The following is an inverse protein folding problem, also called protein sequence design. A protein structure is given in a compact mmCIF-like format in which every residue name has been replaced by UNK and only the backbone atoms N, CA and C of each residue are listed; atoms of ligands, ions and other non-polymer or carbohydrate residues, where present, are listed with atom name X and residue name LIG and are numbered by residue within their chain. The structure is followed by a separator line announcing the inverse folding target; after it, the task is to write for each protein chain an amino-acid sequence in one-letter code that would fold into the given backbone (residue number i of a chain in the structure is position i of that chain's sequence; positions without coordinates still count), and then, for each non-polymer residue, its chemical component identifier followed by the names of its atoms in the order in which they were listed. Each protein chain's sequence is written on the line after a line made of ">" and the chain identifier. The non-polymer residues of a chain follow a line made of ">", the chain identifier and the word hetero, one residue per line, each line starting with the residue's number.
data_IF_517631222722
#
_entry.id   IF_517631222722
#
_cell.length_a   1.000
_cell.length_b   1.000
_cell.length_c   1.000
_cell.angle_alpha   90.00
_cell.angle_beta   90.00
_cell.angle_gamma   90.00
#
_symmetry.space_group_name_H-M   'P 1'
#
loop_
_entity.id
_entity.type
_entity.pdbx_description
1 polymer ?
#
# COMPACT_ATOMS: atom_id res chain seq x y z
N UNK A 1 32.35 -5.30 3.79
CA UNK A 1 31.54 -3.69 3.91
C UNK A 1 31.14 -3.98 5.98
N UNK A 2 31.56 -2.61 6.42
CA UNK A 2 31.16 -2.62 7.78
C UNK A 2 29.92 -3.05 7.88
N UNK A 3 29.50 -4.03 8.78
CA UNK A 3 28.25 -4.84 9.55
C UNK A 3 27.43 -3.35 9.47
N UNK A 4 27.72 -2.16 10.71
CA UNK A 4 26.86 -1.32 10.54
C UNK A 4 26.44 -0.64 9.64
N UNK A 5 26.74 -0.32 8.66
CA UNK A 5 26.74 0.19 7.09
C UNK A 5 25.58 -0.68 6.16
N UNK A 6 25.99 -2.01 6.65
CA UNK A 6 25.21 -2.49 5.97
C UNK A 6 23.45 -3.09 6.40
N UNK A 7 23.63 -2.68 7.85
CA UNK A 7 22.57 -2.16 8.81
C UNK A 7 21.58 -1.66 8.71
N UNK A 8 21.90 -0.09 8.50
CA UNK A 8 21.81 0.85 8.70
C UNK A 8 21.13 0.93 7.43
N UNK A 9 21.56 0.61 5.85
CA UNK A 9 21.36 0.37 4.48
C UNK A 9 19.75 -0.13 4.34
N UNK A 10 19.77 -1.67 5.15
CA UNK A 10 18.88 -2.34 5.03
C UNK A 10 18.02 -1.70 5.59
N UNK A 11 17.95 -1.54 7.00
CA UNK A 11 16.63 -1.18 7.84
C UNK A 11 16.17 -0.24 7.31
N UNK A 12 17.08 0.61 6.85
CA UNK A 12 16.71 2.07 6.43
C UNK A 12 15.41 1.58 4.90
N UNK A 13 16.16 0.48 3.91
CA UNK A 13 14.99 0.45 3.04
C UNK A 13 13.91 -0.59 4.03
N UNK A 14 13.41 -1.38 5.23
CA UNK A 14 12.69 -2.01 5.76
C UNK A 14 11.70 -0.82 5.80
N UNK A 15 12.36 0.70 6.59
CA UNK A 15 11.58 1.61 6.75
C UNK A 15 10.76 2.38 5.88
N UNK A 16 11.52 2.81 4.81
CA UNK A 16 11.01 2.45 3.45
C UNK A 16 9.95 2.10 2.86
N UNK A 17 10.16 0.39 3.11
CA UNK A 17 9.12 -0.22 2.48
C UNK A 17 7.94 -0.14 3.42
N UNK A 18 7.58 -0.08 4.81
CA UNK A 18 6.74 0.67 5.24
C UNK A 18 5.88 1.69 4.74
N UNK A 19 6.53 2.71 4.37
CA UNK A 19 5.49 3.76 3.81
C UNK A 19 4.73 3.33 2.40
N UNK A 20 5.46 2.32 2.25
CA UNK A 20 4.22 2.06 1.03
C UNK A 20 3.04 1.41 1.39
N UNK A 21 3.02 0.58 2.59
CA UNK A 21 1.97 0.10 3.53
C UNK A 21 0.88 1.05 3.74
N UNK A 22 1.57 2.17 4.59
CA UNK A 22 0.80 3.55 5.20
C UNK A 22 0.00 4.23 4.15
N UNK A 23 0.48 4.16 2.52
CA UNK A 23 0.06 5.33 1.88
C UNK A 23 -0.91 5.25 1.74
N UNK A 24 -1.64 3.65 1.40
CA UNK A 24 -3.34 3.63 1.12
C UNK A 24 -4.26 3.88 2.59
N UNK A 25 -3.32 3.87 3.56
CA UNK A 25 -4.12 3.77 4.74
C UNK A 25 -4.92 5.46 5.11
N UNK A 26 -3.41 6.39 5.03
CA UNK A 26 -3.34 7.83 4.80
C UNK A 26 -4.21 8.62 4.05
N UNK A 27 -4.26 7.77 2.55
CA UNK A 27 -5.92 8.49 1.23
C UNK A 27 -6.90 7.96 2.12
N UNK A 28 -7.04 6.29 2.42
CA UNK A 28 -8.52 5.99 3.26
C UNK A 28 -8.78 7.05 4.35
N UNK A 29 -7.85 7.54 5.28
CA UNK A 29 -7.71 8.22 6.67
C UNK A 29 -8.72 9.54 6.08
N UNK A 30 -7.56 9.96 4.87
CA UNK A 30 -8.26 11.59 4.08
C UNK A 30 -9.68 11.48 4.06
N UNK A 31 -9.86 10.39 3.12
CA UNK A 31 -11.19 9.97 2.54
C UNK A 31 -12.50 10.00 3.49
N UNK A 32 -12.21 9.48 4.43
CA UNK A 32 -12.81 8.63 5.24
C UNK A 32 -13.64 10.61 6.36
N UNK A 33 -12.27 10.95 6.60
CA UNK A 33 -12.31 12.27 7.27
C UNK A 33 -13.40 13.50 6.25
N UNK A 34 -12.85 13.45 5.11
CA UNK A 34 -14.10 13.96 3.93
C UNK A 34 -15.31 13.62 3.75
N UNK A 35 -15.57 12.69 4.11
CA UNK A 35 -16.78 12.00 3.87
C UNK A 35 -17.67 11.75 4.72
N UNK A 36 -17.23 11.96 5.87
CA UNK A 36 -17.98 11.58 7.13
C UNK A 36 -18.00 12.60 7.96
N UNK A 37 -16.85 13.79 7.72
CA UNK A 37 -16.90 14.82 8.63
C UNK A 37 -17.27 15.69 7.90
N UNK A 38 -17.17 15.83 6.47
CA UNK A 38 -17.09 17.31 6.02
C UNK A 38 -16.07 18.16 5.83
N UNK A 39 -15.00 17.53 6.47
CA UNK A 39 -13.79 18.38 6.66
C UNK A 39 -12.50 18.10 6.01
N UNK A 40 -12.19 19.09 5.18
CA UNK A 40 -10.51 18.59 4.58
C UNK A 40 -9.80 18.78 5.73
N UNK A 41 -8.96 17.60 5.34
CA UNK A 41 -7.57 17.53 6.23
C UNK A 41 -6.19 17.67 5.54
N UNK A 42 -6.11 18.83 6.86
CA UNK A 42 -4.23 19.24 6.00
C UNK A 42 -3.19 18.45 5.77
N UNK A 43 -2.24 18.64 5.11
CA UNK A 43 -1.59 17.80 4.89
C UNK A 43 -0.47 17.63 5.63
N UNK A 44 0.04 18.49 6.88
CA UNK A 44 0.68 18.38 8.10
C UNK A 44 -0.39 17.18 8.51
N UNK A 45 -1.21 17.14 9.07
CA UNK A 45 -2.33 15.97 9.43
C UNK A 45 -2.00 14.54 8.94
N UNK A 46 -1.88 15.02 7.76
CA UNK A 46 -1.30 13.50 7.40
C UNK A 46 -0.02 12.68 7.55
N UNK A 47 0.77 13.86 7.51
CA UNK A 47 2.51 13.43 7.34
C UNK A 47 2.45 13.36 9.46
N UNK A 48 1.65 13.74 9.73
CA UNK A 48 2.01 13.48 11.63
C UNK A 48 1.54 11.68 11.83
N UNK A 49 0.43 11.70 11.27
CA UNK A 49 -0.38 10.19 11.39
C UNK A 49 0.52 9.58 10.89
N UNK A 50 1.15 9.60 9.18
CA UNK A 50 2.10 8.57 8.78
C UNK A 50 3.46 8.19 9.85
N UNK A 51 3.78 9.45 10.49
CA UNK A 51 4.92 9.83 11.25
C UNK A 51 4.80 8.79 12.27
N UNK A 52 3.43 9.05 13.32
CA UNK A 52 3.09 8.49 14.48
C UNK A 52 2.75 7.08 14.13
N UNK A 53 2.14 6.61 12.86
CA UNK A 53 2.50 4.93 12.32
C UNK A 53 3.41 4.38 12.11
N UNK A 54 5.02 4.73 11.66
CA UNK A 54 5.75 4.71 11.52
C UNK A 54 6.85 4.98 13.18
N UNK A 55 6.11 4.83 14.07
CA UNK A 55 7.48 5.14 15.47
C UNK A 55 7.76 3.63 15.74
N UNK A 56 6.74 2.38 15.66
CA UNK A 56 7.31 1.64 16.01
C UNK A 56 8.33 0.70 14.82
N UNK A 57 8.37 0.68 13.60
CA UNK A 57 9.32 0.43 12.82
C UNK A 57 10.49 1.49 13.16
N UNK A 58 10.64 2.69 13.76
CA UNK A 58 12.08 3.16 13.53
C UNK A 58 12.77 2.49 15.09
N UNK A 59 11.52 2.23 16.11
CA UNK A 59 12.33 1.68 17.50
C UNK A 59 12.87 -0.07 17.24
N UNK A 60 12.33 -0.50 16.17
CA UNK A 60 12.86 -1.81 15.45
C UNK A 60 14.28 -1.57 14.92
N UNK A 61 14.22 -0.48 13.82
CA UNK A 61 15.73 0.07 13.30
C UNK A 61 16.63 0.46 14.44
N UNK A 62 16.36 1.10 15.21
CA UNK A 62 16.93 1.36 16.37
C UNK A 62 17.72 0.22 16.86
N UNK A 63 16.86 -0.67 18.00
CA UNK A 63 17.32 -1.85 18.20
C UNK A 63 18.37 -3.03 17.49
N UNK A 64 18.05 -2.59 16.44
CA UNK A 64 18.83 -3.89 14.74
C UNK A 64 20.16 -2.83 14.97
N UNK A 65 20.24 -1.63 14.79
CA UNK A 65 21.35 -0.99 14.27
C UNK A 65 22.36 -0.84 15.97
N UNK A 66 21.75 -0.66 16.79
CA UNK A 66 22.69 0.24 17.44
C UNK A 66 23.00 -1.06 19.00
N UNK A 67 22.12 -1.76 19.20
CA UNK A 67 21.34 -2.35 20.64
C UNK A 67 22.02 -4.19 20.13
N UNK A 68 21.40 -4.46 19.13
CA UNK A 68 21.42 -5.69 19.06
C UNK A 68 23.00 -6.33 19.15
N UNK A 69 23.27 -7.47 19.60
CA UNK A 69 24.53 -8.24 19.65
C UNK A 69 24.18 -9.42 18.64
N UNK A 70 22.96 -9.80 18.05
CA UNK A 70 23.54 -10.81 17.46
C UNK A 70 23.16 -10.74 15.99
N UNK A 71 24.58 -11.39 15.19
CA UNK A 71 24.86 -11.40 13.95
C UNK A 71 24.66 -13.09 13.76
N UNK A 72 24.16 -12.49 12.20
CA UNK A 72 23.53 -14.02 11.40
C UNK A 72 24.46 -13.64 9.78
N UNK A 73 24.53 -14.63 9.54
CA UNK A 73 25.70 -14.54 7.79
C UNK A 73 23.77 -14.42 7.01
N UNK A 74 23.83 -13.82 5.79
CA UNK A 74 23.39 -13.66 4.66
C UNK A 74 23.58 -14.10 3.45
N UNK A 75 23.17 -14.33 2.54
CA UNK A 75 23.73 -14.69 1.31
C UNK A 75 24.27 -13.31 0.63
N UNK A 76 23.35 -12.28 1.00
CA UNK A 76 23.64 -11.09 0.15
C UNK A 76 24.94 -9.79 0.68
N UNK A 77 24.99 -9.81 2.37
CA UNK A 77 26.00 -9.19 2.67
C UNK A 77 26.86 -9.62 3.82
N UNK A 78 26.91 -10.75 3.67
CA UNK A 78 27.69 -11.86 4.45
C UNK A 78 27.67 -11.73 5.80
N UNK A 79 27.27 -10.73 6.67
CA UNK A 79 26.74 -10.52 7.85
C UNK A 79 26.19 -9.62 8.04
N UNK A 80 25.15 -9.37 9.01
CA UNK A 80 24.30 -8.41 9.71
C UNK A 80 23.76 -8.57 11.06
N UNK A 81 23.28 -7.53 11.80
CA UNK A 81 22.80 -7.85 13.06
C UNK A 81 21.48 -8.14 12.67
N UNK A 82 21.12 -8.68 13.48
CA UNK A 82 19.49 -9.48 13.67
C UNK A 82 18.47 -8.61 14.90
N UNK A 83 17.11 -8.64 15.02
CA UNK A 83 16.57 -8.07 16.59
C UNK A 83 17.17 -9.10 17.58
N UNK A 84 17.29 -7.76 18.90
CA UNK A 84 17.85 -8.55 20.08
C UNK A 84 16.87 -9.21 20.50
N UNK A 85 15.58 -9.64 19.94
CA UNK A 85 14.05 -9.79 20.39
C UNK A 85 13.25 -10.18 19.31
N UNK A 86 12.31 -11.18 19.48
CA UNK A 86 10.82 -11.10 18.65
C UNK A 86 10.48 -10.14 18.66
N UNK A 87 9.95 -9.11 19.73
CA UNK A 87 8.94 -8.16 19.64
C UNK A 87 9.47 -6.88 18.75
N UNK A 88 10.74 -6.93 18.70
CA UNK A 88 11.23 -5.82 17.30
C UNK A 88 10.98 -6.40 16.19
N UNK A 89 10.90 -7.66 15.97
CA UNK A 89 10.31 -9.04 14.60
C UNK A 89 8.57 -7.56 14.02
N UNK A 90 8.41 -7.87 15.64
CA UNK A 90 6.44 -7.54 15.41
C UNK A 90 6.19 -5.81 15.35
N UNK A 91 7.51 -5.21 15.61
CA UNK A 91 7.90 -3.91 15.58
C UNK A 91 7.70 -3.26 14.19
N UNK A 92 8.86 -3.79 13.50
CA UNK A 92 9.05 -4.01 12.54
C UNK A 92 8.38 -3.82 11.17
N UNK A 93 6.90 -4.64 11.52
CA UNK A 93 5.87 -5.09 10.44
C UNK A 93 4.76 -5.02 10.85
N UNK A 94 4.37 -4.60 12.27
CA UNK A 94 3.48 -3.83 12.32
C UNK A 94 2.91 -2.43 11.81
N UNK A 95 3.46 -1.41 11.47
CA UNK A 95 3.22 -0.32 10.24
C UNK A 95 2.53 -1.11 9.26
N UNK A 96 2.70 -2.19 8.92
CA UNK A 96 2.12 -3.05 7.58
C UNK A 96 0.60 -3.29 7.96
N UNK A 97 0.63 -4.12 9.10
CA UNK A 97 -0.34 -5.00 9.42
C UNK A 97 -1.64 -4.22 9.97
N UNK A 98 -1.34 -2.82 11.28
CA UNK A 98 -1.94 -2.04 11.45
C UNK A 98 -2.65 -0.78 10.58
N UNK A 99 -2.16 -0.42 9.59
CA UNK A 99 -2.29 0.37 8.25
C UNK A 99 -3.19 -0.32 7.59
N UNK A 100 -3.24 -1.88 7.19
CA UNK A 100 -3.79 -2.49 5.85
C UNK A 100 -4.98 -2.68 7.09
N UNK A 101 -4.88 -2.99 8.15
CA UNK A 101 -6.31 -3.73 9.02
C UNK A 101 -7.31 -2.09 8.89
N UNK A 102 -6.75 -1.24 9.40
CA UNK A 102 -7.79 0.26 9.84
C UNK A 102 -7.99 0.83 8.41
N UNK A 103 -7.02 0.96 7.36
CA UNK A 103 -7.37 1.03 5.40
C UNK A 103 -8.83 -0.15 5.55
N UNK A 104 -8.77 -1.31 5.92
CA UNK A 104 -9.84 -2.03 5.44
C UNK A 104 -11.34 -1.62 6.43
N UNK A 105 -11.42 -1.64 7.30
CA UNK A 105 -12.28 -0.92 8.28
C UNK A 105 -12.81 0.35 7.73
N UNK A 106 -11.95 1.31 7.56
CA UNK A 106 -12.78 2.90 7.05
C UNK A 106 -12.50 2.89 5.88
N UNK A 107 -12.63 2.17 4.82
CA UNK A 107 -13.25 1.86 3.34
C UNK A 107 -14.38 1.05 3.57
N UNK A 108 -14.74 0.09 4.46
CA UNK A 108 -16.16 -0.59 4.65
C UNK A 108 -17.01 0.35 4.97
N UNK A 109 -16.26 1.16 6.07
CA UNK A 109 -16.88 2.53 7.03
C UNK A 109 -17.80 3.07 5.62
N UNK A 110 -16.72 3.91 4.40
CA UNK A 110 -16.92 5.07 3.59
C UNK A 110 -18.10 4.12 2.41
N UNK A 111 -17.73 3.04 2.06
CA UNK A 111 -18.98 2.06 1.28
C UNK A 111 -20.11 2.34 1.84
N UNK A 112 -20.07 1.55 2.89
CA UNK A 112 -21.45 2.29 3.66
C UNK A 112 -22.22 3.42 3.99
N UNK A 113 -21.44 4.32 4.16
CA UNK A 113 -22.05 6.04 4.01
C UNK A 113 -22.12 6.11 2.78
N UNK A 114 -21.37 6.07 1.84
CA UNK A 114 -21.69 6.28 -0.07
C UNK A 114 -23.09 5.64 -0.19
N UNK A 115 -23.21 4.29 0.61
CA UNK A 115 -24.31 3.55 0.03
C UNK A 115 -25.44 3.90 0.68
N UNK A 116 -25.75 4.67 1.47
CA UNK A 116 -26.84 5.12 2.34
C UNK A 116 -26.61 6.79 1.91
N UNK A 117 -26.09 7.35 1.67
CA UNK A 117 -26.25 8.80 1.29
C UNK A 117 -26.82 8.54 -0.57
N UNK A 118 -25.93 7.89 -1.39
CA UNK A 118 -27.02 7.17 -2.83
C UNK A 118 -28.28 6.50 -2.56
N UNK A 119 -28.87 6.06 -1.51
CA UNK A 119 -30.49 5.84 -0.84
C UNK A 119 -31.10 6.90 -0.51
N UNK A 120 -30.49 8.12 -0.09
CA UNK A 120 -31.46 9.66 0.21
C UNK A 120 -31.68 9.82 -1.01
N UNK A 121 -30.42 10.11 -1.47
CA UNK A 121 -30.29 11.15 -2.65
C UNK A 121 -31.24 11.48 -3.62
N UNK A 122 -32.23 12.01 -4.66
CA UNK A 122 -32.91 11.67 -5.82
C UNK A 122 -31.82 11.83 -6.85
N UNK A 123 -30.77 12.79 -6.81
CA UNK A 123 -29.49 12.73 -7.56
C UNK A 123 -28.92 11.15 -7.36
N UNK A 124 -28.69 10.17 -7.36
CA UNK A 124 -28.10 9.01 -7.57
C UNK A 124 -27.10 9.13 -8.68
N UNK A 125 -27.01 9.63 -9.80
CA UNK A 125 -26.33 9.09 -10.60
C UNK A 125 -24.91 10.00 -10.48
N UNK A 126 -24.37 10.75 -10.18
CA UNK A 126 -23.30 11.34 -10.18
C UNK A 126 -22.47 11.28 -9.08
N UNK A 127 -22.82 11.10 -8.06
CA UNK A 127 -21.90 10.72 -6.93
C UNK A 127 -21.34 9.01 -6.90
N UNK A 128 -22.72 8.51 -6.95
CA UNK A 128 -22.84 7.25 -7.35
C UNK A 128 -21.39 6.59 -7.97
N UNK A 129 -21.11 6.91 -9.51
CA UNK A 129 -20.39 7.14 -10.24
C UNK A 129 -19.10 7.35 -10.09
N UNK A 130 -18.46 7.98 -9.25
CA UNK A 130 -16.86 8.77 -9.04
C UNK A 130 -16.59 7.73 -7.57
N UNK A 131 -17.50 7.72 -6.97
CA UNK A 131 -16.94 7.37 -5.71
C UNK A 131 -17.05 5.87 -5.40
N UNK A 132 -17.97 4.98 -5.80
CA UNK A 132 -17.81 3.83 -5.77
C UNK A 132 -16.45 2.71 -6.49
N UNK A 133 -16.50 2.87 -7.73
CA UNK A 133 -15.39 2.51 -8.55
C UNK A 133 -13.85 3.00 -7.55
N UNK A 134 -13.68 3.76 -7.10
CA UNK A 134 -12.89 4.68 -6.47
C UNK A 134 -12.59 3.73 -4.71
N UNK A 135 -13.89 3.68 -4.22
CA UNK A 135 -14.22 2.78 -2.98
C UNK A 135 -13.34 1.66 -3.43
N UNK A 136 -13.92 0.54 -4.27
CA UNK A 136 -13.84 -0.83 -4.86
C UNK A 136 -12.16 -0.99 -5.33
N UNK A 137 -11.27 0.45 -5.55
CA UNK A 137 -10.21 0.37 -6.10
C UNK A 137 -9.34 0.41 -4.79
N UNK A 138 -9.59 1.08 -3.94
CA UNK A 138 -9.27 1.46 -2.45
C UNK A 138 -9.45 0.24 -1.42
N UNK A 139 -10.62 -0.75 -1.46
CA UNK A 139 -10.65 -1.84 -1.22
C UNK A 139 -9.60 -3.16 -1.78
N UNK A 140 -9.55 -2.92 -3.40
CA UNK A 140 -8.40 -3.75 -3.25
C UNK A 140 -6.90 -3.21 -3.01
N UNK A 141 -6.50 -2.13 -2.89
CA UNK A 141 -5.34 -1.75 -2.19
C UNK A 141 -5.14 -2.05 -0.46
N UNK A 142 -6.46 -2.26 -0.18
CA UNK A 142 -6.46 -2.75 1.24
C UNK A 142 -6.48 -4.38 1.47
N UNK A 143 -7.12 -4.68 0.91
CA UNK A 143 -7.66 -6.43 0.75
C UNK A 143 -6.14 -7.02 0.37
N UNK A 144 -5.65 -6.71 -1.18
CA UNK A 144 -4.60 -7.90 -1.75
C UNK A 144 -3.41 -7.38 -0.84
N UNK A 145 -3.07 -6.67 -0.21
CA UNK A 145 -1.50 -6.03 0.41
C UNK A 145 -1.81 -7.46 1.63
N UNK A 146 -2.89 -6.86 2.58
CA UNK A 146 -3.04 -7.81 3.66
C UNK A 146 -3.35 -9.02 3.51
N UNK A 147 -4.11 -9.58 2.25
CA UNK A 147 -3.83 -11.11 2.30
C UNK A 147 -2.14 -11.62 1.95
N UNK A 148 -0.81 -10.57 1.19
CA UNK A 148 0.09 -11.12 1.19
C UNK A 148 0.86 -10.85 2.36
N UNK A 149 0.55 -9.93 3.01
CA UNK A 149 1.22 -10.00 4.45
C UNK A 149 0.61 -11.15 5.47
N UNK A 150 -0.34 -11.73 5.61
CA UNK A 150 -1.26 -12.26 6.30
C UNK A 150 -0.05 -14.10 5.75
N UNK A 151 -0.07 -13.81 4.67
CA UNK A 151 0.56 -15.10 4.14
C UNK A 151 1.92 -14.79 4.47
N UNK A 152 2.60 -13.62 4.16
CA UNK A 152 4.23 -13.95 4.11
C UNK A 152 4.57 -14.22 5.79
N UNK A 153 3.78 -13.47 7.14
CA UNK A 153 3.75 -13.72 8.67
C UNK A 153 3.27 -15.35 8.60
N UNK A 154 2.65 -15.91 8.06
CA UNK A 154 1.86 -17.44 8.04
C UNK A 154 3.60 -18.16 7.64
N UNK A 155 4.08 -17.80 6.56
CA UNK A 155 5.85 -18.41 6.25
C UNK A 155 6.39 -18.36 6.80
N UNK A 156 6.52 -17.24 7.87
CA UNK A 156 7.60 -17.07 8.73
C UNK A 156 7.11 -17.50 10.17
N UNK A 157 5.99 -17.41 10.18
CA UNK A 157 5.71 -18.70 11.63
C UNK A 157 5.79 -20.02 11.25
N UNK A 158 5.83 -20.59 9.89
CA UNK A 158 6.04 -21.89 9.70
C UNK A 158 7.32 -22.18 9.87
N UNK A 159 8.49 -21.31 9.24
CA UNK A 159 9.91 -21.44 9.31
C UNK A 159 10.05 -21.57 11.23
N UNK A 160 9.47 -20.67 11.92
CA UNK A 160 10.02 -20.53 12.80
C UNK A 160 9.51 -22.29 14.19
N UNK A 161 8.50 -22.59 13.55
CA UNK A 161 8.14 -23.56 14.14
C UNK A 161 8.52 -24.91 13.95
N UNK A 162 8.29 -25.08 12.09
CA UNK A 162 8.79 -26.41 11.17
C UNK A 162 10.35 -26.40 11.38
N UNK A 163 11.03 -25.87 11.39
CA UNK A 163 12.46 -25.76 10.93
C UNK A 163 12.45 -26.03 9.68
N UNK A 164 11.63 -25.35 8.76
CA UNK A 164 11.40 -25.47 6.78
C UNK A 164 12.69 -24.75 6.49
N UNK A 165 12.76 -25.19 5.34
CA UNK A 165 13.51 -23.99 4.60
C UNK A 165 12.64 -22.98 3.74
N UNK A 166 11.92 -21.92 4.65
CA UNK A 166 10.78 -21.39 4.31
C UNK A 166 10.74 -20.55 2.71
N UNK A 167 12.16 -19.82 2.82
CA UNK A 167 12.15 -19.31 1.68
C UNK A 167 12.47 -20.57 0.24
N UNK A 168 12.85 -21.68 0.49
CA UNK A 168 12.86 -21.84 -0.73
C UNK A 168 11.61 -23.51 -0.63
N UNK A 169 10.73 -23.19 -0.18
CA UNK A 169 9.48 -24.08 -0.57
C UNK A 169 8.35 -23.27 -1.58
N UNK A 170 7.74 -24.06 -2.39
CA UNK A 170 7.25 -23.87 -3.06
C UNK A 170 5.51 -23.16 -3.04
N UNK A 171 5.44 -22.61 -1.69
CA UNK A 171 4.72 -21.84 -1.21
C UNK A 171 5.41 -20.09 -0.90
N UNK A 172 6.56 -20.21 -0.44
CA UNK A 172 7.46 -19.00 -0.51
C UNK A 172 7.64 -18.92 -2.40
N UNK A 173 7.58 -19.41 -3.13
CA UNK A 173 7.54 -19.02 -4.47
C UNK A 173 6.45 -18.73 -5.13
N UNK A 174 5.35 -18.99 -4.74
CA UNK A 174 3.88 -18.14 -4.47
C UNK A 174 3.55 -17.45 -3.93
N UNK A 175 3.98 -16.91 -3.48
CA UNK A 175 3.87 -16.24 -2.27
C UNK A 175 4.43 -14.55 -3.16
N UNK A 176 5.80 -15.12 -3.87
CA UNK A 176 6.80 -14.01 -4.33
C UNK A 176 5.64 -13.84 -5.78
N UNK A 177 5.68 -14.85 -6.41
CA UNK A 177 4.84 -14.31 -7.82
C UNK A 177 4.08 -13.28 -7.48
N UNK A 178 2.50 -13.93 -6.29
CA UNK A 178 1.95 -13.27 -6.51
C UNK A 178 2.01 -11.72 -5.62
N UNK A 179 3.28 -11.29 -5.12
CA UNK A 179 3.69 -9.74 -4.96
C UNK A 179 3.85 -9.38 -6.00
N UNK A 180 4.49 -10.22 -6.69
CA UNK A 180 5.35 -9.31 -7.82
C UNK A 180 3.67 -9.52 -9.12
N UNK A 181 2.83 -10.33 -9.32
CA UNK A 181 1.85 -9.81 -9.64
C UNK A 181 0.86 -8.71 -9.29
N UNK A 182 1.00 -8.50 -8.16
CA UNK A 182 -0.10 -7.66 -7.20
C UNK A 182 1.11 -5.99 -7.79
N UNK A 183 2.27 -6.10 -7.68
CA UNK A 183 2.94 -4.55 -7.65
C UNK A 183 2.03 -4.47 -9.35
N UNK A 184 2.44 -5.45 -10.10
CA UNK A 184 1.88 -4.97 -11.67
C UNK A 184 0.59 -4.81 -11.85
N UNK A 185 0.01 -5.14 -11.23
CA UNK A 185 -1.81 -5.42 -11.05
C UNK A 185 -2.21 -3.65 -10.18
N UNK A 186 -1.78 -3.16 -9.27
CA UNK A 186 -1.56 -1.75 -8.68
C UNK A 186 -2.05 -0.76 -9.41
N UNK A 187 -0.87 -0.47 -10.53
CA UNK A 187 -1.00 1.14 -11.38
C UNK A 187 -2.53 0.13 -12.24
N UNK A 188 -2.66 -0.53 -13.16
CA UNK A 188 -3.24 -1.09 -13.74
C UNK A 188 -4.94 -1.20 -13.54
N UNK A 189 -5.28 -1.25 -11.81
CA UNK A 189 -6.47 -0.74 -10.86
C UNK A 189 -6.21 0.32 -11.02
N UNK A 190 -5.67 1.28 -10.43
CA UNK A 190 -5.33 2.43 -10.72
C UNK A 190 -6.03 3.31 -11.90
N UNK A 191 -5.38 3.27 -12.76
CA UNK A 191 -5.61 3.55 -14.34
C UNK A 191 -7.33 3.17 -14.56
N UNK A 192 -7.64 1.91 -14.35
CA UNK A 192 -8.99 1.55 -14.95
C UNK A 192 -10.18 2.36 -14.08
N UNK A 193 -9.93 2.44 -12.55
CA UNK A 193 -10.94 2.86 -11.98
C UNK A 193 -10.97 4.35 -11.24
N UNK A 194 -9.90 5.15 -11.48
CA UNK A 194 -9.22 6.19 -11.41
C UNK A 194 -9.47 7.17 -12.59
N UNK A 195 -10.45 8.13 -12.65
CA UNK A 195 -10.54 8.80 -13.90
C UNK A 195 -9.79 9.84 -14.00
N UNK A 196 -9.22 10.27 -13.10
CA UNK A 196 -7.89 11.31 -13.23
C UNK A 196 -6.48 10.47 -13.75
N UNK A 197 -6.22 9.35 -12.68
CA UNK A 197 -4.86 8.46 -13.61
C UNK A 197 -5.27 8.19 -14.86
N UNK A 198 -6.63 7.80 -15.09
CA UNK A 198 -6.93 6.93 -16.48
C UNK A 198 -6.61 8.46 -18.06
N UNK A 199 -7.10 9.87 -17.33
CA UNK A 199 -7.22 10.94 -18.35
C UNK A 199 -5.74 11.04 -18.73
N UNK A 200 -4.64 10.92 -17.19
CA UNK A 200 -3.20 11.56 -17.40
C UNK A 200 -2.23 10.05 -18.13
N UNK A 201 -2.97 9.26 -17.94
CA UNK A 201 -2.41 7.70 -18.53
C UNK A 201 -2.81 7.64 -20.45
N UNK A 202 -3.39 8.03 -20.80
CA UNK A 202 -4.43 8.25 -22.10
C UNK A 202 -3.63 9.81 -22.57
N UNK A 203 -3.39 10.75 -21.77
CA UNK A 203 -3.06 11.95 -22.43
C UNK A 203 -1.04 11.40 -22.80
N UNK A 204 -0.44 10.83 -21.47
CA UNK A 204 0.72 10.11 -22.16
C UNK A 204 1.18 9.77 -23.00
N UNK A 205 -0.30 8.59 -23.35
CA UNK A 205 0.22 7.55 -24.45
C UNK A 205 -0.05 8.49 -25.84
N UNK A 206 -1.23 9.81 -26.08
CA UNK A 206 -0.82 10.18 -26.90
C UNK A 206 -2.50 9.41 -27.78
N UNK A 207 -3.33 9.25 -26.92
CA UNK A 207 -4.48 8.91 -27.19
C UNK A 207 -5.82 9.92 -27.06
N UNK A 208 -5.30 11.21 -26.47
CA UNK A 208 -6.23 12.66 -26.22
C UNK A 208 -6.09 13.14 -27.66
N UNK A 209 -4.83 13.15 -27.87
CA UNK A 209 -4.40 13.70 -29.85
C UNK A 209 -5.42 12.82 -30.63
N UNK A 210 -5.71 11.73 -30.73
CA UNK A 210 -6.52 11.35 -31.83
C UNK A 210 -7.74 11.36 -31.53
N UNK A 211 -8.27 11.71 -30.51
CA UNK A 211 -10.26 12.42 -30.81
C UNK A 211 -10.35 13.87 -31.18
N UNK A 212 -9.16 14.71 -30.59
CA UNK A 212 -9.04 15.87 -30.85
C UNK A 212 -9.12 16.13 -32.51
N UNK A 213 -8.04 14.72 -33.05
CA UNK A 213 -7.79 15.10 -34.36
C UNK A 213 -9.01 14.24 -35.13
N UNK A 214 -9.32 13.21 -35.22
CA UNK A 214 -10.91 12.86 -35.58
C UNK A 214 -11.82 14.14 -35.51
N UNK A 215 -12.07 14.41 -34.34
CA UNK A 215 -13.00 15.62 -34.51
C UNK A 215 -12.48 16.63 -35.28
N UNK A 216 -11.45 17.33 -35.47
CA UNK A 216 -10.88 17.87 -36.42
C UNK A 216 -11.02 17.52 -38.06
N UNK A 217 -10.63 16.56 -38.01
CA UNK A 217 -10.84 15.54 -39.54
C UNK A 217 -12.59 15.97 -39.81
N UNK A 218 -13.55 15.23 -39.10
CA UNK A 218 -14.63 15.56 -39.59
C UNK A 218 -15.35 16.78 -39.69
N UNK A 219 -15.12 18.19 -39.44
CA UNK A 219 -15.56 19.34 -39.43
C UNK A 219 -14.93 19.92 -40.67
N UNK A 220 -13.77 19.40 -41.46
CA UNK A 220 -13.48 19.60 -42.38
C UNK A 220 -13.54 19.16 -43.39
N UNK A 221 -14.22 17.30 -43.31
CA UNK A 221 -15.31 17.12 -44.11
C UNK A 221 -16.54 17.33 -44.51
N UNK A 222 -16.73 18.17 -43.67
CA UNK A 222 -18.21 18.81 -43.72
C UNK A 222 -18.29 20.35 -44.57
N UNK A 223 -16.90 21.06 -44.57
CA UNK A 223 -17.01 22.38 -44.93
C UNK A 223 -16.73 21.99 -47.27
#
# INVERSE_FOLDING_TARGET
>A
MHILLVDLIEQFYFVMYNIYYITPFCITYWRFILIFFNRTVLLFENIIIAIITMIPSFVAFINCVFFSNIIYSDRTFEYKHYYSDSIFEYMDIFPQVASSFLALILNIMILIKVNISAKKSSDKSFNKKLEVPLTINLLFHSICPLILLVWANMMMFLRATHNSEGEKSNLFLAYAHLGMTYRILSPITMILFMESYRSGFLRWIGCEKKKSFIKVVSSVIQR
#
